data_IF_021547646822
#
_entry.id   IF_021547646822
#
_cell.length_a   1.000
_cell.length_b   1.000
_cell.length_c   1.000
_cell.angle_alpha   90.00
_cell.angle_beta   90.00
_cell.angle_gamma   90.00
#
_symmetry.space_group_name_H-M   'P 1'
#
loop_
_entity.id
_entity.type
_entity.pdbx_description
1 polymer ?
#
# COMPACT_ATOMS: atom_id res chain seq x y z
N UNK A 1 39.06 -16.74 18.08
CA UNK A 1 37.33 -17.10 18.01
C UNK A 1 36.80 -15.87 17.55
N UNK A 2 36.60 -15.38 16.37
CA UNK A 2 36.23 -13.87 15.88
C UNK A 2 35.10 -14.33 15.42
N UNK A 3 33.76 -14.03 16.13
CA UNK A 3 32.35 -13.42 15.74
C UNK A 3 32.53 -12.95 14.73
N UNK A 4 32.49 -13.47 13.61
CA UNK A 4 31.06 -12.33 12.43
C UNK A 4 30.05 -12.03 13.05
N UNK A 5 30.19 -10.95 13.48
CA UNK A 5 28.41 -10.87 13.76
C UNK A 5 27.94 -10.10 12.56
N UNK A 6 27.10 -11.08 11.56
CA UNK A 6 26.68 -11.38 10.38
C UNK A 6 24.98 -10.54 10.85
N UNK A 7 25.60 -8.83 10.26
CA UNK A 7 24.14 -8.40 9.74
C UNK A 7 22.57 -8.46 9.89
N UNK A 8 22.14 -8.16 10.75
CA UNK A 8 20.50 -8.52 10.72
C UNK A 8 20.09 -8.07 9.28
N UNK A 9 19.77 -8.55 8.44
CA UNK A 9 19.33 -8.35 6.91
C UNK A 9 18.07 -9.03 6.81
N UNK A 10 17.02 -8.71 7.38
CA UNK A 10 15.75 -9.14 7.65
C UNK A 10 14.98 -8.58 6.60
N UNK A 11 14.95 -7.09 6.09
CA UNK A 11 14.38 -6.14 5.24
C UNK A 11 15.23 -5.87 4.15
N UNK A 12 15.20 -6.84 3.22
CA UNK A 12 16.10 -6.47 1.82
C UNK A 12 15.16 -5.74 1.04
N UNK A 13 15.22 -4.69 0.77
CA UNK A 13 14.98 -3.59 -0.30
C UNK A 13 14.29 -4.08 -1.60
N UNK A 14 13.70 -4.39 -2.44
CA UNK A 14 13.74 -4.78 -3.64
C UNK A 14 14.78 -3.81 -3.93
N UNK A 15 15.44 -4.97 -5.68
CA UNK A 15 16.77 -4.28 -6.22
C UNK A 15 15.31 -3.52 -7.38
N UNK A 16 16.31 -2.49 -7.78
CA UNK A 16 15.27 -1.20 -8.86
C UNK A 16 15.38 -2.23 -10.14
N UNK A 17 14.47 -3.21 -10.00
CA UNK A 17 13.87 -3.12 -11.22
C UNK A 17 13.26 -2.40 -12.13
N UNK A 18 12.91 -2.08 -13.86
CA UNK A 18 13.30 -1.24 -14.57
C UNK A 18 12.60 -1.68 -15.57
N UNK A 19 12.17 -2.76 -15.56
CA UNK A 19 11.45 -3.94 -16.88
C UNK A 19 11.18 -4.52 -16.66
N UNK A 20 9.23 -4.02 -15.66
CA UNK A 20 8.79 -5.23 -15.01
C UNK A 20 7.86 -5.70 -16.39
N UNK A 21 7.35 -6.88 -15.99
CA UNK A 21 6.15 -7.27 -16.59
C UNK A 21 5.10 -7.67 -15.01
N UNK A 22 4.25 -7.55 -15.51
CA UNK A 22 2.57 -7.71 -14.34
C UNK A 22 2.09 -8.58 -15.17
N UNK A 23 1.74 -9.49 -14.06
CA UNK A 23 1.15 -11.04 -14.37
C UNK A 23 -0.21 -10.48 -13.65
N UNK A 24 -1.12 -10.51 -14.94
CA UNK A 24 -2.50 -10.55 -14.81
C UNK A 24 -3.76 -11.60 -14.74
N UNK A 25 -3.23 -12.37 -15.82
CA UNK A 25 -3.80 -13.92 -16.95
C UNK A 25 -4.87 -14.26 -16.19
N UNK A 26 -6.33 -14.38 -16.31
CA UNK A 26 -7.28 -14.22 -16.05
C UNK A 26 -7.74 -13.89 -14.30
N UNK A 27 -7.16 -12.99 -14.21
CA UNK A 27 -7.73 -12.25 -12.78
C UNK A 27 -7.92 -10.50 -12.98
N UNK A 28 -7.76 -9.96 -14.43
CA UNK A 28 -7.78 -8.58 -14.68
C UNK A 28 -8.90 -8.14 -14.17
N UNK A 29 -9.57 -7.65 -12.82
CA UNK A 29 -10.52 -7.33 -12.18
C UNK A 29 -9.71 -6.33 -11.60
N UNK A 30 -10.68 -5.08 -11.53
CA UNK A 30 -10.13 -3.99 -10.40
C UNK A 30 -10.20 -4.60 -9.13
N UNK A 31 -10.90 -5.61 -8.81
CA UNK A 31 -10.97 -6.10 -7.47
C UNK A 31 -9.44 -6.80 -7.37
N UNK A 32 -9.32 -7.66 -8.35
CA UNK A 32 -8.49 -8.63 -7.79
C UNK A 32 -7.05 -8.75 -8.44
N UNK A 33 -6.99 -7.85 -9.35
CA UNK A 33 -5.89 -6.70 -10.27
C UNK A 33 -5.07 -5.47 -9.57
N UNK A 34 -5.84 -5.08 -8.31
CA UNK A 34 -5.28 -4.04 -7.85
C UNK A 34 -3.93 -3.78 -7.78
N UNK A 35 -2.77 -4.56 -7.20
CA UNK A 35 -1.80 -4.63 -7.22
C UNK A 35 -0.95 -4.29 -8.88
N UNK A 36 -1.55 -4.90 -9.84
CA UNK A 36 -0.90 -4.29 -11.06
C UNK A 36 -1.67 -2.69 -11.39
N UNK A 37 -2.70 -2.57 -11.38
CA UNK A 37 -2.89 -1.34 -11.52
C UNK A 37 -2.61 -0.38 -10.84
N UNK A 38 -1.73 -0.74 -9.47
CA UNK A 38 -1.66 0.52 -8.85
C UNK A 38 0.22 0.47 -8.99
N UNK A 39 0.83 -0.36 -9.73
CA UNK A 39 1.81 -0.56 -10.55
C UNK A 39 1.93 0.42 -11.59
N UNK A 40 1.18 0.07 -12.16
CA UNK A 40 0.61 1.27 -13.77
C UNK A 40 0.77 2.05 -13.49
N UNK A 41 -0.14 2.58 -11.92
CA UNK A 41 -0.30 4.28 -11.73
C UNK A 41 1.11 4.86 -11.49
N UNK A 42 1.55 4.20 -10.54
CA UNK A 42 2.95 4.57 -9.87
C UNK A 42 4.35 4.35 -10.13
N UNK A 43 4.46 3.13 -10.71
CA UNK A 43 5.73 2.72 -11.79
C UNK A 43 5.64 2.56 -13.09
N UNK A 44 4.61 3.14 -13.87
CA UNK A 44 4.44 3.03 -15.48
C UNK A 44 6.06 2.86 -16.12
N UNK A 45 6.42 4.08 -15.98
CA UNK A 45 7.74 4.08 -16.17
C UNK A 45 8.82 2.87 -16.19
N UNK A 46 8.48 2.06 -15.15
CA UNK A 46 9.13 0.93 -15.26
C UNK A 46 8.42 -0.44 -15.70
N UNK A 47 7.38 -0.71 -16.11
CA UNK A 47 6.08 -0.95 -16.26
C UNK A 47 6.42 -1.43 -17.98
N UNK A 48 7.30 -2.63 -18.68
CA UNK A 48 6.93 -2.84 -20.19
C UNK A 48 5.93 -3.47 -20.36
N UNK A 49 4.90 -4.21 -19.65
CA UNK A 49 3.87 -4.92 -20.37
C UNK A 49 2.99 -5.60 -19.08
N UNK A 50 2.00 -5.85 -19.69
CA UNK A 50 0.98 -6.94 -18.51
C UNK A 50 0.21 -8.00 -19.31
N UNK A 51 0.73 -9.08 -18.91
CA UNK A 51 0.50 -10.67 -19.23
C UNK A 51 -0.46 -10.96 -18.90
N UNK A 52 -1.22 -11.20 -19.88
CA UNK A 52 -2.67 -11.51 -20.02
C UNK A 52 -3.29 -12.33 -21.06
N UNK A 53 -3.26 -13.55 -21.58
CA UNK A 53 -3.84 -13.96 -22.75
C UNK A 53 -4.86 -13.76 -23.48
N UNK A 54 -6.08 -13.28 -22.58
CA UNK A 54 -7.46 -13.22 -23.42
C UNK A 54 -7.52 -11.89 -23.25
N UNK A 55 -6.80 -10.56 -22.93
CA UNK A 55 -6.77 -9.41 -23.14
C UNK A 55 -5.45 -8.70 -24.25
N UNK A 56 -5.03 -9.77 -24.31
CA UNK A 56 -4.34 -9.48 -25.68
C UNK A 56 -3.98 -8.50 -26.64
N UNK A 57 -3.03 -7.73 -26.86
CA UNK A 57 -3.34 -6.82 -27.92
C UNK A 57 -4.13 -5.65 -27.56
N UNK A 58 -4.71 -5.53 -26.42
CA UNK A 58 -5.23 -4.12 -25.63
C UNK A 58 -3.81 -3.26 -25.06
N UNK A 59 -4.03 -2.11 -25.02
CA UNK A 59 -3.29 -1.62 -24.01
C UNK A 59 -3.69 -1.46 -22.29
N UNK A 60 -2.74 -1.40 -21.35
CA UNK A 60 -3.48 -1.24 -19.95
C UNK A 60 -4.17 -0.04 -19.48
N UNK A 61 -4.24 0.93 -20.32
CA UNK A 61 -5.65 2.36 -20.34
C UNK A 61 -6.44 1.50 -20.81
N UNK A 62 -6.74 0.81 -21.90
CA UNK A 62 -7.94 0.11 -22.24
C UNK A 62 -8.76 -0.48 -21.77
N UNK A 63 -7.82 -1.47 -20.61
CA UNK A 63 -7.85 -2.45 -19.71
C UNK A 63 -8.59 -2.34 -18.63
N UNK A 64 -7.51 -1.04 -17.68
CA UNK A 64 -7.25 -0.83 -16.41
C UNK A 64 -7.89 0.36 -16.29
N UNK A 65 -7.68 1.62 -16.89
CA UNK A 65 -8.16 2.81 -17.32
C UNK A 65 -6.81 3.44 -16.45
N UNK A 66 -5.79 2.63 -16.68
CA UNK A 66 -4.24 3.44 -16.40
C UNK A 66 -2.98 2.67 -16.71
N UNK A 67 -1.86 3.82 -16.99
CA UNK A 67 -0.65 2.78 -17.53
C UNK A 67 -0.71 3.60 -19.22
N UNK A 68 -1.39 4.08 -19.53
CA UNK A 68 -1.18 4.55 -21.09
C UNK A 68 -1.43 3.48 -21.93
N UNK A 69 -0.14 3.69 -22.68
CA UNK A 69 0.12 2.19 -24.34
C UNK A 69 0.90 1.13 -23.64
N UNK A 70 0.97 1.15 -22.19
CA UNK A 70 2.01 -0.60 -21.69
C UNK A 70 1.13 -1.64 -22.32
N UNK A 71 1.41 -2.55 -23.13
CA UNK A 71 0.61 -3.43 -24.10
C UNK A 71 0.49 -4.33 -23.26
N UNK A 72 -0.89 -5.00 -23.33
CA UNK A 72 -1.29 -6.45 -23.40
C UNK A 72 -0.69 -7.50 -24.07
N UNK A 73 -0.02 -8.54 -23.22
CA UNK A 73 0.62 -9.78 -24.17
C UNK A 73 0.42 -11.20 -23.58
N UNK A 74 0.19 -11.93 -24.70
CA UNK A 74 -0.18 -13.04 -24.29
C UNK A 74 1.17 -14.03 -23.54
N UNK A 75 2.17 -13.76 -24.33
CA UNK A 75 3.36 -14.39 -23.87
C UNK A 75 4.73 -13.27 -23.46
N UNK A 76 5.55 -13.83 -22.89
CA UNK A 76 6.83 -13.10 -22.44
C UNK A 76 7.87 -13.31 -23.53
N UNK A 77 7.59 -13.76 -24.90
CA UNK A 77 8.44 -13.93 -25.95
C UNK A 77 8.54 -12.73 -26.65
N UNK A 78 9.82 -12.17 -26.95
CA UNK A 78 9.86 -11.22 -27.57
C UNK A 78 10.40 -10.03 -26.69
N UNK A 79 10.18 -10.21 -24.81
CA UNK A 79 10.19 -9.15 -24.39
C UNK A 79 11.53 -9.63 -23.58
N UNK A 80 12.34 -8.79 -22.99
CA UNK A 80 13.28 -8.79 -22.00
C UNK A 80 13.24 -8.17 -20.48
N UNK A 81 12.38 -8.96 -19.91
CA UNK A 81 11.81 -8.40 -18.58
C UNK A 81 13.05 -8.66 -17.32
N UNK A 82 13.61 -7.71 -16.79
CA UNK A 82 14.44 -7.89 -15.47
C UNK A 82 13.42 -8.76 -14.16
N UNK A 83 12.33 -8.44 -14.40
CA UNK A 83 11.34 -9.38 -13.20
C UNK A 83 10.01 -8.78 -13.72
N UNK A 84 9.64 -10.10 -13.03
CA UNK A 84 7.95 -10.65 -13.32
C UNK A 84 7.17 -10.58 -12.02
N UNK A 85 6.62 -9.75 -11.74
CA UNK A 85 5.55 -9.16 -10.92
C UNK A 85 4.18 -9.77 -10.76
N UNK A 86 3.87 -10.72 -10.02
CA UNK A 86 2.52 -11.15 -9.24
C UNK A 86 1.15 -9.76 -9.54
N UNK A 87 0.98 -9.35 -10.19
CA UNK A 87 0.11 -8.37 -10.17
C UNK A 87 -1.38 -8.88 -9.66
N UNK A 88 -1.31 -9.69 -8.61
CA UNK A 88 -2.88 -10.05 -8.15
C UNK A 88 -2.89 -10.25 -6.69
N UNK A 89 -4.18 -9.80 -6.02
CA UNK A 89 -4.00 -10.19 -4.73
C UNK A 89 -5.53 -11.15 -4.57
N UNK A 90 -5.80 -12.71 -4.76
CA UNK A 90 -6.70 -13.50 -5.00
C UNK A 90 -7.37 -13.48 -3.34
N UNK A 91 -8.25 -13.70 -2.75
CA UNK A 91 -9.02 -14.08 -1.87
C UNK A 91 -8.28 -15.85 -1.57
N UNK A 92 -7.43 -16.00 -0.18
CA UNK A 92 -6.80 -17.08 0.16
C UNK A 92 -5.36 -16.59 -0.18
N UNK A 93 -5.09 -15.85 -0.88
CA UNK A 93 -3.56 -15.20 -0.90
C UNK A 93 -2.92 -16.77 -2.00
N UNK A 94 -3.48 -17.49 -3.00
CA UNK A 94 -2.77 -18.90 -3.15
C UNK A 94 -1.91 -18.08 -4.53
N UNK A 95 -0.99 -19.02 -5.00
CA UNK A 95 -0.76 -18.35 -6.72
C UNK A 95 -1.09 -19.68 -7.41
N UNK A 96 -2.36 -19.03 -8.44
CA UNK A 96 -2.92 -19.79 -9.40
C UNK A 96 -2.29 -20.88 -10.00
N UNK A 97 -2.54 -21.92 -9.90
CA UNK A 97 -1.85 -23.26 -10.66
C UNK A 97 -1.43 -23.51 -11.78
N UNK A 98 -2.15 -22.38 -12.88
CA UNK A 98 -2.47 -22.36 -14.33
C UNK A 98 -0.64 -21.86 -14.37
N UNK A 99 -0.42 -20.73 -14.13
CA UNK A 99 0.84 -19.51 -13.39
C UNK A 99 1.93 -20.55 -13.21
N UNK A 100 2.38 -21.52 -12.85
CA UNK A 100 3.37 -21.97 -12.55
C UNK A 100 4.41 -22.56 -13.43
N UNK A 101 3.99 -22.93 -14.58
CA UNK A 101 4.77 -23.58 -15.90
C UNK A 101 5.57 -22.30 -16.68
N UNK A 102 4.85 -20.92 -16.62
CA UNK A 102 4.93 -19.75 -16.71
C UNK A 102 6.26 -19.16 -16.24
N UNK A 103 5.71 -19.27 -14.05
CA UNK A 103 7.13 -18.89 -13.46
C UNK A 103 7.99 -19.59 -13.42
N UNK A 104 7.95 -20.91 -13.80
CA UNK A 104 9.23 -21.84 -13.97
C UNK A 104 10.17 -21.09 -15.42
N UNK A 105 9.32 -20.94 -15.99
CA UNK A 105 10.01 -20.59 -17.91
C UNK A 105 10.31 -18.93 -18.01
N UNK A 106 9.96 -18.15 -16.92
CA UNK A 106 10.52 -17.11 -16.47
C UNK A 106 11.50 -16.98 -15.73
N UNK A 107 12.28 -18.09 -14.48
CA UNK A 107 12.96 -18.09 -13.87
C UNK A 107 14.05 -19.39 -14.52
N UNK A 108 13.70 -20.21 -15.94
CA UNK A 108 14.70 -20.44 -17.04
C UNK A 108 15.18 -19.44 -17.28
N UNK A 109 15.19 -18.23 -18.04
CA UNK A 109 15.42 -17.06 -18.85
C UNK A 109 16.06 -16.30 -17.71
N UNK A 110 16.25 -16.14 -16.38
CA UNK A 110 17.21 -15.34 -15.57
C UNK A 110 16.13 -14.22 -14.78
N UNK A 111 15.25 -14.34 -15.48
CA UNK A 111 14.29 -13.27 -14.35
C UNK A 111 13.80 -13.33 -13.48
N UNK A 112 13.85 -12.32 -12.32
CA UNK A 112 13.65 -12.22 -10.97
C UNK A 112 11.67 -12.23 -11.29
N UNK A 113 11.27 -12.95 -9.95
CA UNK A 113 9.87 -13.48 -9.42
C UNK A 113 9.45 -12.70 -8.53
N UNK A 114 8.63 -11.35 -8.19
CA UNK A 114 8.43 -10.57 -7.24
C UNK A 114 6.79 -11.26 -6.96
N UNK A 115 6.71 -11.48 -5.63
CA UNK A 115 5.17 -12.08 -5.04
C UNK A 115 4.87 -11.48 -4.21
N UNK A 116 3.72 -11.02 -3.73
CA UNK A 116 3.16 -10.53 -2.56
C UNK A 116 1.93 -11.19 -1.82
N UNK A 117 1.39 -12.60 -2.60
CA UNK A 117 1.03 -13.55 -2.39
C UNK A 117 1.61 -14.30 -0.64
N UNK A 118 0.17 -14.73 -0.09
CA UNK A 118 0.64 -15.28 1.38
C UNK A 118 1.20 -16.58 1.24
N UNK A 119 0.71 -17.60 0.09
CA UNK A 119 1.86 -18.59 -0.35
C UNK A 119 3.23 -18.22 -0.95
N UNK A 120 4.46 -18.40 -0.19
CA UNK A 120 5.80 -18.05 -0.58
C UNK A 120 6.33 -18.69 -1.55
N UNK A 121 6.69 -17.83 -2.08
CA UNK A 121 7.71 -18.97 -3.69
C UNK A 121 8.93 -19.65 -3.26
N UNK A 122 9.59 -18.72 -1.93
CA UNK A 122 10.67 -19.75 -1.18
C UNK A 122 10.60 -20.49 -0.70
N UNK A 123 9.45 -21.61 -0.42
CA UNK A 123 8.87 -22.20 0.16
C UNK A 123 8.81 -23.51 -0.57
N UNK A 124 8.45 -23.49 -1.91
CA UNK A 124 8.90 -24.39 -3.51
C UNK A 124 10.17 -24.79 -3.21
N UNK A 125 10.65 -26.00 -3.58
CA UNK A 125 12.00 -26.44 -3.65
C UNK A 125 12.54 -26.56 -5.00
N UNK A 126 11.49 -26.52 -5.87
CA UNK A 126 11.52 -26.67 -7.43
C UNK A 126 11.65 -24.96 -8.26
N UNK A 127 10.97 -23.99 -7.55
CA UNK A 127 11.85 -22.97 -7.59
C UNK A 127 12.97 -22.48 -7.27
N UNK A 128 12.82 -22.80 -6.36
CA UNK A 128 14.48 -22.32 -5.15
C UNK A 128 15.54 -22.74 -6.26
N UNK A 129 15.58 -24.26 -6.64
CA UNK A 129 16.38 -24.62 -7.51
C UNK A 129 17.08 -24.42 -8.96
N UNK A 130 15.56 -23.92 -9.52
CA UNK A 130 15.69 -23.06 -10.65
C UNK A 130 16.35 -22.35 -11.17
N UNK A 131 16.06 -20.56 -9.46
CA UNK A 131 16.66 -19.54 -9.28
C UNK A 131 17.52 -19.46 -9.35
N UNK A 132 18.27 -20.39 -8.36
CA UNK A 132 19.40 -20.86 -8.10
C UNK A 132 20.37 -21.00 -9.14
N UNK A 133 19.76 -22.51 -10.16
CA UNK A 133 20.58 -22.79 -11.64
C UNK A 133 20.77 -21.57 -12.67
N UNK A 134 19.59 -20.59 -12.94
CA UNK A 134 19.65 -19.66 -13.58
C UNK A 134 20.01 -18.27 -13.42
N UNK A 135 20.37 -17.91 -11.82
CA UNK A 135 20.73 -16.50 -11.71
C UNK A 135 19.32 -16.06 -11.34
N UNK A 136 18.34 -16.18 -11.09
CA UNK A 136 16.99 -15.16 -11.11
C UNK A 136 16.75 -14.89 -9.40
N UNK A 137 16.47 -14.43 -8.94
CA UNK A 137 15.83 -14.28 -7.45
C UNK A 137 14.38 -14.56 -7.41
N UNK A 138 14.28 -15.18 -6.01
CA UNK A 138 12.49 -15.01 -5.47
C UNK A 138 12.97 -14.03 -4.39
N UNK A 139 11.36 -13.07 -4.77
CA UNK A 139 11.08 -11.91 -3.56
C UNK A 139 9.86 -12.40 -3.24
N UNK A 140 9.68 -12.68 -2.01
CA UNK A 140 8.40 -12.71 -1.28
C UNK A 140 8.20 -11.78 -0.64
N UNK A 141 7.60 -10.63 -0.68
CA UNK A 141 7.44 -9.23 -0.70
C UNK A 141 7.04 -9.44 1.36
N UNK A 142 6.15 -10.37 1.73
CA UNK A 142 5.18 -10.64 2.82
C UNK A 142 6.15 -11.32 3.88
N UNK A 143 7.29 -11.95 3.31
CA UNK A 143 8.26 -13.03 4.25
C UNK A 143 9.48 -11.72 5.08
N UNK A 144 8.78 -11.59 6.27
CA UNK A 144 9.58 -11.00 7.35
C UNK A 144 10.17 -11.59 8.72
N UNK A 145 10.73 -11.33 8.94
CA UNK A 145 11.68 -11.51 10.54
C UNK A 145 11.77 -10.72 11.50
N UNK A 146 10.96 -9.88 11.25
CA UNK A 146 10.82 -9.00 12.55
C UNK A 146 10.44 -9.40 13.75
N UNK A 147 11.40 -9.32 15.09
CA UNK A 147 10.68 -9.92 16.30
C UNK A 147 10.84 -9.05 17.46
N UNK A 148 11.24 -7.39 17.18
CA UNK A 148 11.25 -6.65 18.49
C UNK A 148 10.56 -6.14 18.59
N UNK A 149 9.71 -5.72 20.25
CA UNK A 149 9.26 -4.53 21.00
C UNK A 149 8.75 -3.42 20.55
N UNK A 150 7.81 -2.80 20.67
CA UNK A 150 8.40 -0.94 20.49
C UNK A 150 8.49 -0.66 21.22
N UNK A 151 9.63 0.48 21.61
CA UNK A 151 10.10 0.98 22.34
C UNK A 151 9.72 2.28 23.35
N UNK A 152 9.12 2.98 22.21
CA UNK A 152 8.35 4.51 22.92
C UNK A 152 8.76 5.42 22.22
N UNK A 153 9.04 5.46 20.64
CA UNK A 153 10.19 6.66 20.39
C UNK A 153 9.52 8.08 21.22
N UNK A 154 10.39 8.85 21.39
CA UNK A 154 9.72 10.70 22.27
C UNK A 154 9.06 11.06 20.61
N UNK A 155 7.87 11.51 20.91
CA UNK A 155 7.44 12.16 19.69
C UNK A 155 7.88 13.44 19.43
N UNK A 156 8.70 13.85 20.14
CA UNK A 156 8.85 15.36 19.80
C UNK A 156 10.83 15.43 19.25
N UNK A 157 11.24 14.27 18.48
CA UNK A 157 12.79 14.36 18.39
C UNK A 157 12.53 14.02 16.39
N UNK A 158 11.29 14.10 15.94
CA UNK A 158 11.47 13.72 14.75
C UNK A 158 10.35 13.64 13.14
N UNK A 159 10.19 13.42 12.05
CA UNK A 159 9.21 13.92 11.30
C UNK A 159 8.22 13.90 11.69
N UNK A 160 6.84 15.11 10.83
CA UNK A 160 5.27 14.81 10.91
C UNK A 160 5.07 13.66 10.52
N UNK A 161 4.34 13.01 11.06
CA UNK A 161 3.92 11.94 10.62
C UNK A 161 2.10 11.59 10.85
N UNK A 162 1.70 11.58 9.47
CA UNK A 162 0.61 11.50 8.78
C UNK A 162 -0.25 9.96 8.58
N UNK A 163 -1.02 9.49 9.02
CA UNK A 163 -1.66 8.04 8.80
C UNK A 163 -2.90 8.25 7.99
N UNK A 164 -3.04 7.49 7.21
CA UNK A 164 -4.19 6.97 6.56
C UNK A 164 -4.95 6.16 7.20
N UNK A 165 -6.40 6.29 7.99
CA UNK A 165 -7.04 5.72 8.43
C UNK A 165 -8.18 5.31 7.26
N UNK A 166 -9.21 4.61 8.37
CA UNK A 166 -10.71 4.68 7.52
C UNK A 166 -11.80 4.15 7.83
N UNK A 167 -12.51 3.90 7.35
CA UNK A 167 -14.49 3.47 7.36
C UNK A 167 -13.87 1.70 6.95
N UNK A 168 -12.98 1.15 6.01
CA UNK A 168 -13.12 -0.20 6.50
C UNK A 168 -11.46 -0.32 5.27
N UNK A 169 -11.78 -1.56 4.91
CA UNK A 169 -10.60 -2.14 3.66
C UNK A 169 -10.94 -1.70 2.52
N UNK A 170 -9.71 -1.51 1.54
CA UNK A 170 -9.85 -1.50 0.37
C UNK A 170 -10.89 -0.14 0.30
N UNK A 171 -10.76 0.86 0.91
CA UNK A 171 -11.60 2.13 0.77
C UNK A 171 -10.67 3.60 -0.16
N UNK A 172 -9.31 3.42 -0.38
CA UNK A 172 -8.20 4.01 -0.71
C UNK A 172 -7.14 4.59 0.11
N UNK A 173 -7.30 4.00 0.98
CA UNK A 173 -6.11 4.65 1.76
C UNK A 173 -4.02 4.67 1.71
N UNK A 174 -3.81 3.15 0.70
CA UNK A 174 -2.77 3.87 -0.15
C UNK A 174 -2.74 4.56 -0.83
N UNK A 175 -3.78 4.66 -1.62
CA UNK A 175 -3.71 5.42 -3.08
C UNK A 175 -3.60 7.33 -2.55
N UNK A 176 -4.66 7.38 -1.66
CA UNK A 176 -4.55 8.55 -0.64
C UNK A 176 -3.03 9.24 -0.40
N UNK A 177 -2.46 7.98 -0.05
CA UNK A 177 -1.41 8.58 1.17
C UNK A 177 -0.18 8.96 -0.04
N UNK A 178 -0.24 8.13 -1.39
CA UNK A 178 0.70 8.23 -2.28
C UNK A 178 0.28 9.69 -3.06
N UNK A 179 -1.10 9.91 -3.51
CA UNK A 179 -1.33 11.06 -4.16
C UNK A 179 -0.72 12.73 -3.55
N UNK A 180 -1.32 12.27 -2.17
CA UNK A 180 -0.76 12.72 -0.62
C UNK A 180 0.75 13.57 -1.02
N UNK A 181 1.55 12.26 -1.09
CA UNK A 181 3.00 12.08 -0.93
C UNK A 181 3.60 12.82 -2.21
N UNK A 182 2.95 12.72 -3.20
CA UNK A 182 3.49 13.57 -4.91
C UNK A 182 3.06 14.73 -4.39
N UNK A 183 1.76 15.45 -4.05
CA UNK A 183 1.72 16.82 -3.91
C UNK A 183 2.42 17.32 -3.12
N UNK A 184 3.10 16.89 -1.87
CA UNK A 184 4.18 17.16 -1.09
C UNK A 184 5.47 17.98 -1.58
N UNK A 185 5.53 16.44 -2.28
CA UNK A 185 6.89 17.01 -3.22
C UNK A 185 6.98 17.70 -4.39
N UNK A 186 5.83 17.75 -4.96
CA UNK A 186 5.55 18.98 -5.58
C UNK A 186 5.30 20.30 -5.22
N UNK A 187 5.36 20.38 -3.72
CA UNK A 187 5.46 21.79 -2.92
C UNK A 187 6.91 21.92 -2.71
N UNK A 188 8.28 20.78 -2.51
CA UNK A 188 8.96 21.36 -2.87
C UNK A 188 9.21 20.49 -1.16
N UNK A 189 8.51 19.96 -0.31
CA UNK A 189 8.66 19.15 0.94
C UNK A 189 9.53 18.34 0.93
N UNK A 190 9.89 17.54 1.78
CA UNK A 190 10.94 16.20 1.58
C UNK A 190 9.90 15.21 2.72
N UNK A 191 9.03 14.98 1.89
CA UNK A 191 8.13 13.78 2.38
C UNK A 191 8.14 12.47 1.45
N UNK A 192 8.24 11.64 2.82
CA UNK A 192 8.19 9.86 2.37
C UNK A 192 7.17 9.27 2.49
N UNK A 193 6.32 8.29 1.44
CA UNK A 193 5.83 6.98 1.74
C UNK A 193 6.17 5.98 2.60
N UNK A 194 5.49 5.43 3.63
CA UNK A 194 5.90 4.44 4.43
C UNK A 194 4.87 3.64 4.26
N UNK A 195 5.41 2.31 3.26
CA UNK A 195 4.86 1.13 2.82
C UNK A 195 4.74 0.32 4.10
N UNK A 196 3.23 0.08 4.00
CA UNK A 196 2.68 -1.31 5.22
C UNK A 196 1.86 -2.32 4.74
N UNK A 197 1.98 -2.37 3.44
CA UNK A 197 1.34 -3.86 2.89
C UNK A 197 1.67 -4.20 1.36
N UNK A 198 2.17 -4.92 0.63
CA UNK A 198 2.83 -5.85 -0.29
C UNK A 198 2.49 -4.66 -1.58
N UNK A 199 1.75 -4.34 -2.03
CA UNK A 199 1.71 -3.43 -3.08
C UNK A 199 2.37 -1.93 -3.16
N UNK A 200 2.14 -1.11 -1.52
CA UNK A 200 2.99 -0.53 -1.23
C UNK A 200 4.75 -0.47 -1.59
N UNK A 201 4.93 -1.85 -0.80
CA UNK A 201 6.48 -2.04 -0.97
C UNK A 201 6.70 -2.50 -2.60
N UNK A 202 6.00 -2.96 -3.17
CA UNK A 202 6.01 -3.50 -4.83
C UNK A 202 6.40 -1.70 -5.13
N UNK A 203 5.52 -1.05 -5.12
CA UNK A 203 5.85 0.67 -5.83
C UNK A 203 6.86 1.08 -4.89
N UNK A 204 7.03 1.46 -3.76
CA UNK A 204 8.04 2.08 -3.09
C UNK A 204 9.84 1.00 -2.99
N UNK A 205 9.94 -0.03 -3.41
CA UNK A 205 10.84 -0.90 -3.36
C UNK A 205 10.98 -1.68 -1.78
N UNK A 206 10.71 -0.67 -0.60
CA UNK A 206 10.60 -0.58 0.76
C UNK A 206 9.58 -1.15 1.55
N UNK A 207 9.58 -1.55 2.52
CA UNK A 207 8.45 -1.23 3.76
C UNK A 207 8.04 -2.65 4.52
N UNK A 208 7.17 -2.63 4.91
CA UNK A 208 7.04 -3.79 6.30
C UNK A 208 5.71 -4.31 5.56
N UNK A 209 5.56 -5.74 5.32
CA UNK A 209 4.74 -6.57 5.37
C UNK A 209 3.63 -6.65 6.64
N UNK A 210 3.08 -5.29 7.34
CA UNK A 210 2.83 -5.31 8.55
C UNK A 210 1.50 -7.03 8.93
N UNK A 211 1.13 -7.12 8.05
CA UNK A 211 -0.43 -8.10 7.88
C UNK A 211 0.50 -9.54 8.69
N UNK A 212 1.69 -9.66 8.36
CA UNK A 212 2.90 -10.70 8.13
C UNK A 212 3.34 -10.75 9.63
N UNK A 213 3.30 -9.55 10.18
CA UNK A 213 3.99 -9.37 11.45
C UNK A 213 3.31 -9.98 12.54
N UNK A 214 4.37 -10.75 13.21
CA UNK A 214 3.62 -11.60 14.69
C UNK A 214 3.21 -10.48 15.74
N UNK A 215 2.13 -10.21 16.18
CA UNK A 215 0.88 -9.98 16.84
C UNK A 215 1.93 -8.62 18.00
N UNK A 216 2.83 -8.96 18.18
CA UNK A 216 3.83 -8.68 19.54
C UNK A 216 4.92 -7.71 19.21
N UNK A 217 4.77 -8.05 17.82
CA UNK A 217 6.01 -7.07 17.16
C UNK A 217 5.64 -5.94 16.10
N UNK A 218 3.93 -6.15 16.12
CA UNK A 218 3.71 -5.36 15.27
C UNK A 218 3.78 -3.94 15.62
N UNK A 219 3.50 -3.37 16.38
CA UNK A 219 4.03 -1.85 16.91
C UNK A 219 5.62 -1.71 16.29
N UNK A 220 6.33 -2.74 16.96
CA UNK A 220 7.98 -2.81 16.65
C UNK A 220 8.12 -2.02 15.29
N UNK A 221 7.28 -3.21 14.38
CA UNK A 221 7.85 -2.99 13.27
C UNK A 221 7.27 -1.53 12.55
N UNK A 222 6.45 -1.18 13.02
CA UNK A 222 5.31 0.15 13.28
C UNK A 222 6.36 1.30 13.38
N UNK A 223 6.91 1.00 14.92
CA UNK A 223 8.25 2.20 15.19
C UNK A 223 9.69 1.84 14.33
N UNK A 224 9.92 1.03 14.21
CA UNK A 224 11.46 1.33 13.25
C UNK A 224 10.96 1.56 12.04
N UNK A 225 10.09 1.20 11.21
CA UNK A 225 9.92 1.90 9.63
C UNK A 225 9.65 3.30 9.87
N UNK A 226 9.33 4.16 10.95
CA UNK A 226 9.32 5.65 11.42
C UNK A 226 11.06 5.81 11.23
N UNK A 227 11.02 5.05 12.15
CA UNK A 227 13.37 4.68 12.83
C UNK A 227 14.08 5.56 11.39
N UNK A 228 13.98 4.45 10.44
CA UNK A 228 14.52 4.37 9.51
C UNK A 228 14.34 5.13 8.69
N UNK A 229 13.06 6.08 8.54
CA UNK A 229 13.03 7.45 7.63
C UNK A 229 12.99 8.84 8.35
N UNK A 230 13.61 8.49 9.67
CA UNK A 230 13.86 9.69 10.32
C UNK A 230 14.47 10.94 9.77
N UNK A 231 14.90 10.70 8.76
CA UNK A 231 15.61 12.06 7.95
C UNK A 231 14.84 13.08 7.14
N UNK A 232 13.34 12.72 7.01
CA UNK A 232 12.79 13.31 6.26
C UNK A 232 11.97 14.22 6.94
N UNK A 233 11.11 15.35 6.50
CA UNK A 233 10.22 16.28 7.28
C UNK A 233 9.16 15.71 7.61
N UNK A 234 8.58 14.85 6.24
CA UNK A 234 6.96 14.44 6.87
C UNK A 234 7.10 12.76 6.25
N UNK A 235 6.10 12.09 6.89
CA UNK A 235 5.98 10.46 7.25
C UNK A 235 4.52 10.36 6.69
N UNK A 236 4.04 9.82 5.84
CA UNK A 236 2.91 9.51 4.93
C UNK A 236 2.32 7.92 5.46
N UNK A 237 2.25 7.55 6.23
CA UNK A 237 2.12 6.20 6.82
C UNK A 237 0.74 5.50 6.18
N UNK A 238 0.83 4.26 5.45
CA UNK A 238 -0.10 3.97 4.54
C UNK A 238 -0.90 2.66 5.38
N UNK A 239 -2.15 3.48 5.33
CA UNK A 239 -3.51 2.82 5.88
C UNK A 239 -3.66 1.23 5.66
N UNK A 240 -3.38 0.27 6.88
CA UNK A 240 -4.05 -0.57 7.08
C UNK A 240 -5.01 -1.21 7.27
N UNK A 241 -5.79 -2.19 7.20
CA UNK A 241 -7.11 -2.52 8.08
C UNK A 241 -8.43 -1.30 8.06
N UNK A 242 -9.01 -1.66 9.74
CA UNK A 242 -9.87 -0.18 9.75
C UNK A 242 -9.93 -0.83 11.44
N UNK A 243 -9.85 0.30 12.14
CA UNK A 243 -10.48 -0.34 13.46
C UNK A 243 -11.29 -0.86 14.06
N UNK A 244 -12.67 -0.81 13.30
CA UNK A 244 -13.91 -1.27 13.45
C UNK A 244 -13.93 -2.79 12.70
N UNK A 245 -12.98 -3.06 11.90
CA UNK A 245 -12.92 -4.51 10.87
C UNK A 245 -12.49 -5.81 11.98
N UNK A 246 -13.56 -6.79 11.78
CA UNK A 246 -13.67 -7.73 12.66
C UNK A 246 -12.52 -8.63 12.48
N UNK A 247 -12.25 -8.74 11.04
CA UNK A 247 -10.44 -9.83 10.95
C UNK A 247 -9.38 -8.77 10.89
N UNK A 248 -9.19 -7.38 11.02
CA UNK A 248 -7.81 -6.59 10.62
C UNK A 248 -7.70 -5.60 11.10
N UNK A 249 -8.46 -5.23 12.68
CA UNK A 249 -8.53 -4.31 13.21
C UNK A 249 -6.94 -4.40 14.13
N UNK A 250 -7.02 -5.23 14.62
CA UNK A 250 -5.68 -5.26 15.50
C UNK A 250 -4.01 -4.74 14.43
N UNK A 251 -4.28 -4.51 13.17
CA UNK A 251 -3.34 -4.12 12.47
C UNK A 251 -3.34 -2.74 12.53
N UNK A 252 -4.56 -2.47 12.31
CA UNK A 252 -4.55 -0.73 12.47
C UNK A 252 -4.32 -0.51 13.61
N UNK A 253 -4.56 -0.72 14.79
CA UNK A 253 -4.22 -0.61 15.98
C UNK A 253 -2.63 -0.15 16.35
N UNK A 254 -1.84 -1.55 15.57
CA UNK A 254 -0.58 -1.67 16.21
C UNK A 254 0.29 -0.40 15.14
N UNK A 255 -0.35 0.02 13.55
CA UNK A 255 0.04 0.83 13.22
C UNK A 255 -0.16 2.90 14.25
N UNK A 256 -1.21 2.21 14.43
CA UNK A 256 -1.78 3.54 15.04
C UNK A 256 -0.33 3.55 15.91
N UNK A 257 -0.23 3.20 17.05
CA UNK A 257 0.18 2.76 18.44
C UNK A 257 1.97 3.02 17.88
N UNK A 258 2.41 2.18 17.51
CA UNK A 258 3.79 2.39 16.62
C UNK A 258 4.16 3.63 15.94
N UNK A 259 3.56 3.84 14.73
CA UNK A 259 4.02 5.07 13.95
C UNK A 259 3.64 6.27 14.91
N UNK A 260 3.07 6.44 16.14
CA UNK A 260 2.39 7.99 16.83
C UNK A 260 1.85 8.80 15.86
N UNK A 261 1.43 8.46 15.24
CA UNK A 261 0.81 10.17 13.86
C UNK A 261 0.68 11.33 14.89
N UNK A 262 0.75 12.32 14.74
CA UNK A 262 0.36 13.42 14.37
C UNK A 262 -0.89 13.97 14.06
N UNK A 263 -1.16 13.49 13.15
CA UNK A 263 -2.49 14.18 12.17
C UNK A 263 -2.99 12.62 11.00
N UNK A 264 -4.41 12.13 11.23
CA UNK A 264 -4.83 11.69 10.92
C UNK A 264 -5.65 12.01 9.25
N UNK A 265 -5.61 10.99 8.36
CA UNK A 265 -6.59 11.35 7.14
C UNK A 265 -7.78 10.08 7.17
N UNK A 266 -8.33 10.12 7.37
CA UNK A 266 -9.91 9.45 6.95
C UNK A 266 -10.09 9.18 5.86
N UNK A 267 -10.33 7.72 5.69
CA UNK A 267 -10.80 6.98 4.17
C UNK A 267 -12.06 6.83 3.79
N UNK A 268 -13.05 7.01 2.81
CA UNK A 268 -14.08 6.09 2.98
C UNK A 268 -14.43 5.89 1.62
N UNK A 269 -15.47 5.00 1.24
CA UNK A 269 -16.16 4.81 -0.02
C UNK A 269 -17.48 4.87 0.08
N UNK A 270 -18.38 5.86 -0.69
CA UNK A 270 -18.86 6.57 -0.85
C UNK A 270 -20.31 5.44 -1.00
N UNK A 271 -21.46 5.49 -0.01
CA UNK A 271 -22.45 4.49 -0.57
C UNK A 271 -22.07 2.97 -0.10
N UNK A 272 -21.04 2.86 0.98
CA UNK A 272 -20.49 1.79 1.45
C UNK A 272 -21.46 1.33 2.60
N UNK A 273 -22.29 0.56 2.83
CA UNK A 273 -23.16 0.24 3.91
C UNK A 273 -22.40 -0.86 4.80
N UNK A 274 -21.76 -2.17 4.06
CA UNK A 274 -21.55 -3.41 4.84
C UNK A 274 -20.30 -3.38 4.74
N UNK A 275 -19.58 -3.94 5.80
CA UNK A 275 -17.87 -4.55 6.14
C UNK A 275 -17.68 -4.87 4.89
N UNK A 276 -16.29 -5.08 4.38
CA UNK A 276 -16.13 -5.89 3.51
C UNK A 276 -15.84 -6.98 3.44
N UNK A 277 -16.75 -8.55 2.59
CA UNK A 277 -16.55 -9.67 3.42
C UNK A 277 -17.04 -10.40 4.73
N UNK A 278 -17.37 -9.43 5.28
CA UNK A 278 -18.57 -10.12 6.07
C UNK A 278 -19.99 -9.32 6.04
N UNK A 279 -20.17 -9.49 4.72
CA UNK A 279 -22.03 -8.37 4.40
C UNK A 279 -22.59 -8.35 5.41
N UNK A 280 -22.71 -9.16 6.62
CA UNK A 280 -23.99 -8.98 7.75
C UNK A 280 -23.55 -8.19 8.76
N UNK A 281 -22.92 -7.21 8.67
CA UNK A 281 -21.86 -6.44 9.51
C UNK A 281 -22.26 -5.04 9.15
N UNK A 282 -23.02 -4.38 9.78
CA UNK A 282 -22.91 -3.00 9.26
C UNK A 282 -21.47 -2.02 9.09
N UNK A 283 -21.32 -0.87 8.52
CA UNK A 283 -20.26 -0.27 8.81
C UNK A 283 -20.89 0.85 9.79
N UNK A 284 -20.57 1.53 11.13
CA UNK A 284 -20.24 2.47 12.18
C UNK A 284 -20.37 3.60 11.04
N UNK A 285 -21.28 4.89 11.64
CA UNK A 285 -21.32 6.18 11.46
C UNK A 285 -19.90 6.41 10.92
N UNK A 286 -19.47 7.56 10.14
CA UNK A 286 -18.31 8.27 9.76
C UNK A 286 -18.12 9.30 11.49
N UNK A 287 -19.23 9.79 11.83
CA UNK A 287 -18.56 10.49 13.06
C UNK A 287 -18.40 9.30 14.28
N UNK A 288 -19.17 8.44 14.20
CA UNK A 288 -18.75 7.27 15.66
C UNK A 288 -17.76 6.90 15.37
N UNK A 289 -16.91 6.41 14.40
CA UNK A 289 -15.74 6.41 13.77
C UNK A 289 -14.45 7.09 14.04
N UNK A 290 -14.59 7.86 13.40
CA UNK A 290 -13.89 9.50 13.32
C UNK A 290 -13.15 9.35 15.00
N UNK A 291 -14.08 9.77 15.64
CA UNK A 291 -14.30 9.88 16.98
C UNK A 291 -13.38 8.56 17.80
N UNK A 292 -13.90 7.43 17.67
CA UNK A 292 -12.79 6.43 17.61
C UNK A 292 -11.39 6.57 17.25
N UNK A 293 -10.87 6.90 16.27
CA UNK A 293 -9.82 6.64 15.82
C UNK A 293 -9.01 8.02 16.68
N UNK A 294 -9.40 9.04 16.65
CA UNK A 294 -8.91 10.15 17.71
C UNK A 294 -8.60 9.33 18.92
N UNK A 295 -9.83 9.11 19.38
CA UNK A 295 -9.46 8.57 20.97
C UNK A 295 -8.45 7.68 20.89
N UNK A 296 -8.31 6.52 20.15
CA UNK A 296 -7.30 5.77 20.18
C UNK A 296 -5.68 6.28 19.78
N UNK A 297 -5.83 7.05 19.09
CA UNK A 297 -4.41 7.68 18.50
C UNK A 297 -4.27 8.62 19.28
N UNK A 298 -4.81 9.40 20.09
CA UNK A 298 -4.57 10.43 21.20
C UNK A 298 -4.15 10.06 22.70
N UNK A 299 -3.93 8.64 22.67
CA UNK A 299 -3.56 7.69 24.08
C UNK A 299 -1.90 8.78 24.22
N UNK A 300 -0.80 9.16 23.60
CA UNK A 300 0.09 9.95 23.99
C UNK A 300 -0.08 11.16 23.94
N UNK A 301 -0.18 11.36 22.97
CA UNK A 301 -0.23 13.36 22.15
C UNK A 301 -1.57 13.30 21.32
N UNK A 302 -2.43 14.52 21.50
CA UNK A 302 -3.20 15.15 20.83
C UNK A 302 -2.87 14.56 19.12
N UNK A 303 -3.80 13.92 18.40
CA UNK A 303 -3.49 13.47 16.89
C UNK A 303 -5.14 13.38 16.53
N UNK A 304 -5.54 14.78 15.68
CA UNK A 304 -6.38 14.83 15.11
C UNK A 304 -6.91 14.69 13.89
N UNK A 305 -8.23 14.04 13.79
CA UNK A 305 -8.34 14.05 12.26
C UNK A 305 -8.67 15.19 11.36
N UNK A 306 -7.62 15.66 10.40
CA UNK A 306 -7.09 16.97 9.54
C UNK A 306 -7.39 17.02 8.57
N UNK A 307 -8.07 15.86 7.63
CA UNK A 307 -9.05 15.77 6.36
C UNK A 307 -9.22 14.50 6.02
N UNK A 308 -10.63 14.43 5.25
CA UNK A 308 -11.27 13.23 4.85
C UNK A 308 -10.94 13.21 3.22
N UNK A 309 -10.33 11.92 3.02
CA UNK A 309 -10.25 11.49 1.52
C UNK A 309 -11.50 10.59 1.41
N UNK A 310 -12.77 10.92 -0.20
CA UNK A 310 -13.54 10.74 0.04
C UNK A 310 -13.12 9.88 -1.70
N UNK A 311 -13.46 8.17 -1.54
CA UNK A 311 -13.86 7.64 -2.68
C UNK A 311 -14.97 7.29 -3.28
N UNK A 312 -14.89 8.43 -4.13
CA UNK A 312 -15.90 8.47 -5.55
C UNK A 312 -16.65 7.94 -6.53
N UNK A 313 -15.85 6.62 -6.67
CA UNK A 313 -15.26 5.97 -7.71
C UNK A 313 -17.19 5.25 -8.37
N UNK A 314 -17.66 5.18 -7.57
CA UNK A 314 -19.20 4.39 -7.55
C UNK A 314 -20.29 5.18 -7.85
N UNK A 315 -19.97 6.89 -7.88
CA UNK A 315 -21.13 7.93 -7.54
C UNK A 315 -20.94 8.68 -9.09
N UNK A 316 -21.51 9.47 -9.56
CA UNK A 316 -21.83 10.26 -10.66
C UNK A 316 -20.93 11.64 -9.82
N UNK A 317 -20.24 12.54 -10.99
CA UNK A 317 -19.90 13.57 -10.48
C UNK A 317 -20.43 14.87 -9.59
N UNK A 318 -21.72 14.93 -9.89
CA UNK A 318 -22.65 15.84 -8.99
C UNK A 318 -22.83 15.08 -7.70
N UNK A 319 -23.14 13.35 -7.30
CA UNK A 319 -23.21 13.06 -6.22
C UNK A 319 -22.40 13.18 -5.30
N UNK A 320 -21.21 13.01 -6.19
CA UNK A 320 -19.91 12.97 -5.03
C UNK A 320 -19.66 14.53 -4.74
N UNK A 321 -20.15 15.45 -5.63
CA UNK A 321 -19.96 17.15 -5.20
C UNK A 321 -21.02 17.29 -4.15
N UNK A 322 -21.95 17.01 -4.05
CA UNK A 322 -22.79 16.77 -2.98
C UNK A 322 -22.65 16.30 -1.43
N UNK A 323 -22.08 14.84 -1.79
CA UNK A 323 -21.20 14.20 -0.78
C UNK A 323 -20.28 14.71 -0.02
N UNK A 324 -19.28 15.44 -0.97
CA UNK A 324 -17.90 16.44 -0.83
C UNK A 324 -18.28 17.19 0.77
N UNK A 325 -19.48 18.30 -0.31
CA UNK A 325 -20.11 19.28 0.63
C UNK A 325 -20.61 19.12 1.75
N UNK A 326 -21.67 17.87 1.56
CA UNK A 326 -22.15 17.27 3.24
C UNK A 326 -21.14 16.70 4.26
N UNK A 327 -19.71 16.42 3.88
CA UNK A 327 -18.47 16.22 4.44
C UNK A 327 -18.16 17.19 5.28
N UNK A 328 -17.72 18.31 4.55
CA UNK A 328 -17.37 18.90 4.90
C UNK A 328 -17.91 19.93 6.02
N UNK A 329 -19.58 20.08 5.60
CA UNK A 329 -20.27 20.43 6.47
C UNK A 329 -20.59 19.80 7.60
N UNK A 330 -20.37 18.18 7.95
CA UNK A 330 -20.62 17.84 8.84
C UNK A 330 -19.29 17.58 9.82
N UNK A 331 -18.05 17.90 9.25
CA UNK A 331 -17.14 17.63 10.32
C UNK A 331 -16.08 18.64 10.53
N UNK A 332 -16.15 20.08 9.65
CA UNK A 332 -15.91 21.31 9.59
C UNK A 332 -14.14 20.69 8.69
N UNK A 333 -14.16 19.88 7.85
CA UNK A 333 -12.72 19.18 7.73
C UNK A 333 -12.70 19.66 6.22
N UNK A 334 -11.35 19.52 5.87
CA UNK A 334 -10.83 19.41 4.19
C UNK A 334 -11.60 18.17 3.64
N UNK A 335 -12.50 18.22 2.78
CA UNK A 335 -12.45 16.26 1.69
C UNK A 335 -12.27 16.94 0.46
N UNK A 336 -11.35 15.80 0.24
CA UNK A 336 -11.53 15.62 -1.72
C UNK A 336 -11.31 14.02 -1.77
N UNK A 337 -11.79 14.12 -3.06
CA UNK A 337 -11.44 12.83 -3.38
C UNK A 337 -9.85 12.91 -4.58
N UNK A 338 -8.89 12.01 -4.05
CA UNK A 338 -7.57 12.75 -4.69
C UNK A 338 -7.48 11.92 -5.78
N UNK A 339 -8.58 11.07 -6.59
CA UNK A 339 -7.95 10.62 -8.02
C UNK A 339 -9.02 11.91 -8.98
N UNK A 340 -10.36 12.43 -8.72
CA UNK A 340 -11.43 13.22 -9.05
C UNK A 340 -11.16 14.31 -8.84
N UNK A 341 -10.29 15.02 -7.83
CA UNK A 341 -10.11 16.36 -7.63
C UNK A 341 -8.58 16.74 -7.53
N UNK A 342 -7.79 15.57 -7.51
CA UNK A 342 -6.11 15.88 -6.78
C UNK A 342 -6.38 15.97 -5.43
N UNK A 343 -5.01 16.12 -4.57
CA UNK A 343 -4.61 16.03 -3.34
C UNK A 343 -4.27 17.30 -2.54
N UNK A 344 -4.45 18.57 -3.08
CA UNK A 344 -3.99 19.78 -3.03
C UNK A 344 -4.73 20.06 -1.70
N UNK A 345 -6.28 19.76 -1.58
CA UNK A 345 -7.04 19.93 -0.19
C UNK A 345 -6.34 19.29 0.80
N UNK A 346 -5.85 18.73 0.96
CA UNK A 346 -5.06 17.37 1.98
C UNK A 346 -4.16 17.55 2.45
N UNK A 347 -3.05 18.16 1.21
CA UNK A 347 -1.31 18.63 1.04
C UNK A 347 -1.79 20.00 1.87
N UNK A 348 -2.82 20.65 1.93
CA UNK A 348 -2.44 22.17 2.68
C UNK A 348 -3.31 21.67 4.34
N UNK A 349 -4.16 20.79 4.24
CA UNK A 349 -4.03 20.63 5.73
C UNK A 349 -3.05 19.78 6.38
N UNK A 350 -1.75 19.55 6.10
CA UNK A 350 -0.60 18.81 6.61
C UNK A 350 -0.09 19.65 6.70
N UNK A 351 0.64 20.60 5.87
CA UNK A 351 1.25 21.92 5.58
C UNK A 351 0.92 22.41 6.93
N UNK A 352 -0.69 22.83 7.11
CA UNK A 352 -1.23 23.72 7.62
C UNK A 352 -0.66 23.04 9.23
N UNK A 353 -0.77 21.57 9.69
CA UNK A 353 -0.40 21.28 10.66
C UNK A 353 0.96 20.79 11.38
N UNK A 354 1.72 21.25 10.36
CA UNK A 354 3.45 21.17 10.14
C UNK A 354 3.46 22.59 10.89
N UNK A 355 2.64 24.05 10.28
CA UNK A 355 3.63 24.93 10.62
C UNK A 355 2.69 25.18 12.38
N UNK A 356 1.65 24.58 12.65
CA UNK A 356 0.96 24.77 14.09
C UNK A 356 1.96 24.34 15.06
N UNK A 357 2.37 22.73 14.83
CA UNK A 357 3.43 21.87 15.73
C UNK A 357 4.66 22.01 15.63
N UNK A 358 5.44 23.07 14.51
CA UNK A 358 6.31 23.72 14.19
C UNK A 358 6.90 25.09 13.75
N UNK A 359 6.16 26.02 14.76
CA UNK A 359 6.35 27.49 14.66
C UNK A 359 7.59 28.08 14.13
#
# INVERSE_FOLDING_TARGET
MTESTESSSGDAALPPHHQIVLITDGYSTPFLAKTAISMLRYRSADVVAVLDQENAGKTSQDLFGTGGDIPIVATLEGLLPDALYIGIAPPGGKLPVAWRPLILAAIDRGIDIVSGLHEFLTNDPEFVARAAKNGSRLFDVRKNQYKETATGLPYDTGPLRIHAVGQDCTVGKMVTTLEICRGLVDHGVDAQFLATGQTGIMISGEGVPIDCVVADFVNGAAEDLVKRNSDHDILLVEGQGSIAHPSFSAVTLGLLHGCDPHGLIYCYEVGREMVKGTDHIPLLPAAQLISIYQAIASLRHPCPVIGIAMNSRTVSAEAAEQERAAMEKEFGLPVCDVYRDGPETLVQAILQLQSQLRP
#
